data_IF_447501600097
#
_entry.id   IF_447501600097
#
_cell.length_a   1.000
_cell.length_b   1.000
_cell.length_c   1.000
_cell.angle_alpha   90.00
_cell.angle_beta   90.00
_cell.angle_gamma   90.00
#
_symmetry.space_group_name_H-M   'P 1'
#
loop_
_entity.id
_entity.type
_entity.pdbx_description
1 polymer ?
#
# COMPACT_ATOMS: atom_id res chain seq x y z
N UNK A 1 4.44 -4.84 -10.83
CA UNK A 1 4.90 -5.61 -9.64
C UNK A 1 5.88 -5.08 -8.75
N UNK A 2 5.65 -5.23 -7.28
CA UNK A 2 5.81 -4.13 -6.09
C UNK A 2 7.27 -4.99 -6.06
N UNK A 3 8.41 -4.21 -5.51
CA UNK A 3 9.54 -4.20 -5.38
C UNK A 3 10.10 -3.26 -4.44
N UNK A 4 11.54 -3.54 -3.67
CA UNK A 4 11.43 -3.18 -2.19
C UNK A 4 12.98 -2.81 -2.57
N UNK A 5 14.11 -1.45 -2.00
CA UNK A 5 15.30 -1.87 -1.90
C UNK A 5 15.43 -2.58 -0.63
N UNK A 6 16.50 -3.35 -1.05
CA UNK A 6 16.93 -4.19 0.13
C UNK A 6 17.64 -3.50 1.71
N UNK A 7 18.37 -2.52 1.31
CA UNK A 7 18.99 -1.87 2.26
C UNK A 7 18.44 -0.71 3.10
N UNK A 8 17.47 -0.55 2.84
CA UNK A 8 16.62 0.51 3.61
C UNK A 8 14.63 0.73 3.34
N UNK A 9 14.73 -0.92 2.71
CA UNK A 9 13.16 -0.92 2.81
C UNK A 9 12.05 0.06 1.60
N UNK A 10 12.41 1.32 1.48
CA UNK A 10 11.79 2.09 0.45
C UNK A 10 11.36 1.14 -0.58
N UNK A 11 9.86 1.18 -0.54
CA UNK A 11 8.72 0.06 -1.95
C UNK A 11 8.42 1.37 -3.29
N UNK A 12 8.55 0.51 -4.11
CA UNK A 12 8.34 0.40 -5.36
C UNK A 12 7.29 -0.45 -6.08
N UNK A 13 6.60 0.37 -7.27
CA UNK A 13 5.92 -0.32 -8.25
C UNK A 13 6.79 0.15 -9.96
N UNK A 14 6.54 -0.89 -10.63
CA UNK A 14 7.30 -0.84 -12.13
C UNK A 14 6.47 0.60 -12.54
N UNK A 15 5.35 0.56 -12.60
CA UNK A 15 4.39 1.20 -13.23
C UNK A 15 4.03 2.69 -12.67
N UNK A 16 3.37 2.50 -11.38
CA UNK A 16 2.88 3.42 -10.20
C UNK A 16 3.61 4.40 -9.67
N UNK A 17 5.02 3.81 -9.59
CA UNK A 17 5.82 4.49 -8.05
C UNK A 17 6.94 4.00 -8.70
N UNK A 18 8.08 4.56 -9.51
CA UNK A 18 9.06 3.67 -10.29
C UNK A 18 10.22 4.60 -9.60
N UNK A 19 11.50 4.20 -9.48
CA UNK A 19 12.55 5.25 -9.01
C UNK A 19 12.66 6.40 -10.07
N UNK A 20 13.35 7.22 -9.69
CA UNK A 20 13.43 7.98 -10.63
C UNK A 20 14.54 7.92 -11.37
N UNK A 21 15.45 7.28 -10.84
CA UNK A 21 16.67 6.48 -11.72
C UNK A 21 16.79 5.18 -11.64
N UNK A 22 16.59 4.70 -12.59
CA UNK A 22 16.38 3.68 -13.09
C UNK A 22 17.41 2.63 -12.30
N UNK A 23 17.31 1.63 -11.56
CA UNK A 23 17.98 0.76 -10.67
C UNK A 23 18.83 1.50 -9.45
N UNK A 24 18.65 2.52 -9.36
CA UNK A 24 18.70 3.84 -7.78
C UNK A 24 18.04 4.01 -7.03
N UNK A 25 17.59 3.28 -5.63
CA UNK A 25 17.21 3.71 -4.57
C UNK A 25 16.86 5.28 -4.26
N UNK A 26 16.09 5.79 -4.59
CA UNK A 26 15.72 7.55 -4.60
C UNK A 26 16.43 7.95 -2.61
N UNK A 27 16.15 7.24 -1.72
CA UNK A 27 16.25 7.76 -0.66
C UNK A 27 17.78 7.18 -0.11
N UNK A 28 18.26 6.22 -0.37
CA UNK A 28 20.22 5.94 0.18
C UNK A 28 20.97 5.49 -0.65
N UNK A 29 20.21 5.93 -2.24
CA UNK A 29 21.28 5.42 -3.63
C UNK A 29 21.94 4.02 -3.79
N UNK A 30 21.48 3.04 -2.70
CA UNK A 30 21.44 1.72 -2.73
C UNK A 30 21.00 1.27 -4.45
N UNK A 31 21.63 0.10 -4.86
CA UNK A 31 21.53 -0.86 -6.33
C UNK A 31 20.80 -2.25 -6.13
N UNK A 32 20.56 -2.59 -5.15
CA UNK A 32 20.11 -3.60 -4.67
C UNK A 32 18.30 -3.55 -4.04
N UNK A 33 17.75 -4.13 -4.63
CA UNK A 33 16.28 -4.68 -4.85
C UNK A 33 16.22 -5.83 -4.68
N UNK A 34 14.84 -6.25 -3.94
CA UNK A 34 14.60 -7.73 -3.92
C UNK A 34 12.66 -7.49 -4.33
N UNK A 35 12.57 -8.29 -4.54
CA UNK A 35 10.95 -8.94 -4.32
C UNK A 35 10.29 -9.68 -3.36
N UNK A 36 9.30 -9.53 -2.53
CA UNK A 36 8.74 -10.95 -2.02
C UNK A 36 8.72 -12.13 -2.99
N UNK A 37 8.83 -13.10 -2.24
CA UNK A 37 8.43 -14.23 -2.44
C UNK A 37 6.91 -15.06 -3.40
N UNK A 38 6.23 -14.04 -2.33
CA UNK A 38 4.57 -14.45 -2.18
C UNK A 38 4.05 -13.57 -3.10
N UNK A 39 4.64 -12.51 -4.36
CA UNK A 39 3.87 -12.02 -4.83
C UNK A 39 3.35 -12.59 -6.18
N UNK A 40 2.69 -13.32 -5.86
CA UNK A 40 1.60 -14.38 -6.70
C UNK A 40 0.56 -14.43 -7.09
N UNK A 41 -0.24 -14.66 -8.18
CA UNK A 41 -1.84 -14.77 -8.27
C UNK A 41 -2.49 -15.76 -7.06
N UNK A 42 -1.98 -17.07 -7.47
CA UNK A 42 -2.21 -17.79 -6.11
C UNK A 42 -1.96 -17.22 -4.81
N UNK A 43 -1.07 -16.45 -4.30
CA UNK A 43 -0.63 -16.29 -3.03
C UNK A 43 -1.60 -14.96 -2.92
N UNK A 44 -2.15 -14.02 -3.82
CA UNK A 44 -2.99 -12.82 -4.25
C UNK A 44 -4.37 -13.51 -3.70
N UNK A 45 -4.83 -14.52 -3.85
CA UNK A 45 -6.02 -14.94 -3.98
C UNK A 45 -6.52 -15.52 -2.70
N UNK A 46 -5.38 -16.33 -1.97
CA UNK A 46 -5.92 -16.83 -0.32
C UNK A 46 -5.93 -15.82 0.21
N UNK A 47 -4.89 -14.82 0.18
CA UNK A 47 -4.66 -13.44 1.29
C UNK A 47 -6.26 -12.79 1.01
N UNK A 48 -6.72 -12.78 -0.46
CA UNK A 48 -7.76 -11.82 -0.37
C UNK A 48 -9.31 -12.13 0.74
N UNK A 49 -9.32 -14.03 0.72
CA UNK A 49 -9.90 -15.07 1.07
C UNK A 49 -10.02 -14.76 2.68
N UNK A 50 -8.83 -14.82 3.20
CA UNK A 50 -8.59 -14.51 4.20
C UNK A 50 -8.71 -12.87 4.69
N UNK A 51 -8.52 -11.82 4.15
CA UNK A 51 -9.08 -10.73 4.74
C UNK A 51 -10.47 -11.00 4.58
N UNK A 52 -11.17 -11.01 3.93
CA UNK A 52 -12.61 -10.88 4.03
C UNK A 52 -13.12 -11.81 4.80
N UNK A 53 -12.55 -12.78 5.34
CA UNK A 53 -12.88 -13.55 6.53
C UNK A 53 -12.65 -13.51 7.54
N UNK A 54 -11.52 -12.87 7.86
CA UNK A 54 -10.46 -12.58 9.05
C UNK A 54 -10.55 -11.15 9.25
N UNK A 55 -10.46 -10.15 8.38
CA UNK A 55 -9.78 -8.58 8.28
C UNK A 55 -10.96 -8.02 8.48
N UNK A 56 -11.71 -8.24 7.60
CA UNK A 56 -13.34 -7.31 7.08
C UNK A 56 -13.92 -7.37 8.12
N UNK A 57 -14.18 -8.24 8.99
CA UNK A 57 -15.43 -8.42 10.30
C UNK A 57 -15.01 -7.61 11.16
N UNK A 58 -13.80 -6.63 11.22
CA UNK A 58 -13.95 -5.62 11.89
C UNK A 58 -14.52 -4.13 11.46
N UNK A 59 -14.96 -4.09 10.66
CA UNK A 59 -15.40 -2.84 9.89
C UNK A 59 -16.64 -2.23 10.36
N UNK A 60 -17.80 -2.95 10.96
CA UNK A 60 -19.12 -2.62 11.84
C UNK A 60 -18.12 -2.38 13.24
N UNK A 61 -17.40 -2.97 13.42
CA UNK A 61 -16.94 -2.53 14.72
C UNK A 61 -16.23 -1.03 14.48
N UNK A 62 -15.85 -0.98 14.03
CA UNK A 62 -15.04 0.61 14.00
C UNK A 62 -16.06 1.97 13.26
N UNK A 63 -17.39 0.79 12.62
CA UNK A 63 -18.35 1.98 12.21
C UNK A 63 -19.42 2.24 13.19
N UNK A 64 -19.70 1.68 13.95
CA UNK A 64 -20.35 1.66 15.25
C UNK A 64 -19.39 2.50 16.41
N UNK A 65 -18.09 3.01 16.68
CA UNK A 65 -18.05 3.48 17.17
C UNK A 65 -17.72 4.92 16.76
N UNK A 66 -18.17 5.11 14.98
CA UNK A 66 -17.72 6.49 14.66
C UNK A 66 -17.38 6.78 13.88
N UNK A 67 -15.49 6.23 14.23
CA UNK A 67 -14.47 6.25 13.66
C UNK A 67 -13.95 5.46 12.48
N UNK A 68 -14.85 4.82 11.73
CA UNK A 68 -14.57 4.48 10.30
C UNK A 68 -14.91 5.54 9.23
N UNK A 69 -13.53 5.75 8.33
CA UNK A 69 -13.91 6.75 7.11
C UNK A 69 -13.20 5.93 6.56
N UNK A 70 -14.00 5.63 5.04
CA UNK A 70 -13.41 5.24 3.67
C UNK A 70 -13.14 5.86 2.91
N UNK A 71 -12.21 5.54 2.00
CA UNK A 71 -10.90 6.35 1.20
C UNK A 71 -11.10 5.75 0.03
N UNK A 72 -11.01 5.85 -1.36
CA UNK A 72 -11.23 5.68 -2.65
C UNK A 72 -9.23 5.35 -2.95
N UNK A 73 -8.72 3.99 -2.57
CA UNK A 73 -7.75 3.78 -2.74
C UNK A 73 -7.54 3.58 -4.41
N UNK A 74 -8.51 3.34 -5.50
CA UNK A 74 -7.97 2.85 -6.64
C UNK A 74 -7.55 4.78 -7.35
N UNK A 75 -7.80 6.22 -6.67
CA UNK A 75 -7.41 6.86 -6.98
C UNK A 75 -6.29 7.39 -6.95
N UNK A 76 -5.55 8.16 -7.68
CA UNK A 76 -4.05 8.68 -7.52
C UNK A 76 -3.66 8.86 -6.75
N UNK A 77 -1.85 8.97 -6.34
CA UNK A 77 -1.92 8.45 -4.92
C UNK A 77 -2.33 10.07 -4.25
N UNK A 78 -1.65 11.11 -4.71
CA UNK A 78 -2.07 12.35 -4.24
C UNK A 78 -3.34 12.56 -4.23
N UNK A 79 -4.65 12.41 -4.39
CA UNK A 79 -5.58 12.31 -4.34
C UNK A 79 -6.13 11.41 -2.94
N UNK A 80 -5.47 10.18 -2.74
CA UNK A 80 -5.74 9.40 -1.72
C UNK A 80 -4.96 10.16 -0.32
N UNK A 81 -3.94 10.78 -0.25
CA UNK A 81 -3.20 11.53 0.41
C UNK A 81 -4.01 12.24 0.64
N UNK A 82 -4.68 13.49 -0.07
CA UNK A 82 -5.45 14.55 0.37
C UNK A 82 -6.91 14.23 0.90
N UNK A 83 -7.67 13.13 0.79
CA UNK A 83 -8.15 13.00 1.22
C UNK A 83 -8.13 11.90 2.54
N UNK A 84 -7.11 11.46 2.80
CA UNK A 84 -6.86 10.78 4.65
C UNK A 84 -6.37 12.05 5.14
N UNK A 85 -5.76 13.03 4.32
CA UNK A 85 -5.26 14.01 5.44
C UNK A 85 -7.08 15.28 5.69
N UNK A 86 -7.44 15.42 5.17
CA UNK A 86 -8.74 16.06 5.35
C UNK A 86 -9.31 15.23 6.28
N UNK A 87 -9.26 13.80 6.17
CA UNK A 87 -10.54 13.14 7.70
C UNK A 87 -9.41 13.39 9.20
N UNK A 88 -8.12 13.69 8.89
CA UNK A 88 -7.42 14.01 10.28
C UNK A 88 -7.13 14.79 10.42
N UNK A 89 -7.03 16.14 9.93
CA UNK A 89 -7.42 17.55 10.17
C UNK A 89 -8.86 18.11 10.34
N UNK A 90 -10.05 17.24 10.07
CA UNK A 90 -11.32 17.55 10.53
C UNK A 90 -11.91 18.36 9.40
N UNK A 91 -11.71 19.18 8.22
CA UNK A 91 -12.64 19.61 7.89
C UNK A 91 -13.94 19.16 6.85
#
# INVERSE_FOLDING_TARGET
GRFSCTDCGMGYHEKFSAPANKGICDKCKSTNFTRRSDDSPKTLRNRLSAYKEQTALILPYYSTKGCLKSIDGMAEMDIVFDEIKKVIDGD
#
